data_IF_880135466092
#
_entry.id   IF_880135466092
#
_cell.length_a   1.000
_cell.length_b   1.000
_cell.length_c   1.000
_cell.angle_alpha   90.00
_cell.angle_beta   90.00
_cell.angle_gamma   90.00
#
_symmetry.space_group_name_H-M   'P 1'
#
loop_
_entity.id
_entity.type
_entity.pdbx_description
1 polymer ?
#
# COMPACT_ATOMS: atom_id res chain seq x y z
N UNK A 1 50.13 -32.87 -44.12
CA UNK A 1 49.80 -34.29 -44.38
C UNK A 1 50.18 -35.80 -43.74
N UNK A 2 51.80 -35.67 -43.60
CA UNK A 2 52.52 -36.65 -43.62
C UNK A 2 52.33 -37.00 -41.53
N UNK A 3 52.55 -35.84 -40.67
CA UNK A 3 52.21 -35.98 -39.50
C UNK A 3 51.18 -36.22 -38.56
N UNK A 4 49.95 -35.70 -39.31
CA UNK A 4 48.58 -36.02 -39.08
C UNK A 4 47.90 -38.01 -39.18
N UNK A 5 48.72 -38.46 -40.11
CA UNK A 5 48.79 -39.96 -40.29
C UNK A 5 49.60 -40.57 -39.49
N UNK A 6 50.76 -40.03 -39.18
CA UNK A 6 51.64 -40.83 -38.23
C UNK A 6 51.01 -40.69 -36.66
N UNK A 7 49.93 -39.51 -36.56
CA UNK A 7 49.56 -39.97 -35.07
C UNK A 7 48.20 -40.37 -34.87
N UNK A 8 47.69 -40.48 -36.11
CA UNK A 8 46.19 -41.07 -36.22
C UNK A 8 46.35 -42.63 -36.30
N UNK A 9 47.46 -43.15 -37.07
CA UNK A 9 48.57 -44.59 -36.61
C UNK A 9 48.84 -45.40 -35.39
N UNK A 10 48.93 -44.12 -34.49
CA UNK A 10 49.62 -44.11 -33.16
C UNK A 10 48.50 -44.15 -31.88
N UNK A 11 47.43 -43.04 -32.50
CA UNK A 11 46.34 -43.18 -31.48
C UNK A 11 45.38 -43.71 -31.66
N UNK A 12 45.04 -44.21 -32.42
CA UNK A 12 43.65 -44.34 -33.11
C UNK A 12 42.54 -43.67 -33.79
N UNK A 13 41.73 -44.05 -34.25
CA UNK A 13 41.03 -43.26 -34.84
C UNK A 13 39.98 -43.55 -33.73
N UNK A 14 40.07 -44.20 -32.46
CA UNK A 14 38.76 -44.12 -31.72
C UNK A 14 38.39 -42.80 -30.90
N UNK A 15 37.67 -43.11 -30.52
CA UNK A 15 37.15 -42.05 -29.65
C UNK A 15 37.30 -42.28 -28.27
N UNK A 16 38.45 -42.26 -27.13
CA UNK A 16 38.68 -42.20 -25.95
C UNK A 16 37.92 -41.50 -24.71
N UNK A 17 37.47 -40.69 -25.60
CA UNK A 17 35.98 -39.63 -23.87
C UNK A 17 34.83 -40.36 -24.86
N UNK A 18 34.65 -41.50 -23.93
CA UNK A 18 33.89 -42.16 -23.82
C UNK A 18 32.91 -42.01 -22.12
N UNK A 19 31.76 -41.53 -22.35
CA UNK A 19 30.88 -41.66 -20.75
C UNK A 19 30.27 -42.80 -20.35
N UNK A 20 30.26 -43.06 -19.30
CA UNK A 20 29.63 -44.09 -18.87
C UNK A 20 28.11 -44.25 -19.36
N UNK A 21 27.63 -45.24 -19.91
CA UNK A 21 25.97 -45.43 -19.84
C UNK A 21 25.48 -44.71 -18.67
N UNK A 22 24.12 -44.45 -19.04
CA UNK A 22 23.34 -43.68 -18.38
C UNK A 22 24.09 -42.38 -17.16
N UNK A 23 25.30 -42.19 -17.80
CA UNK A 23 25.79 -40.63 -17.12
C UNK A 23 25.03 -39.55 -17.17
N UNK A 24 24.94 -39.08 -18.52
CA UNK A 24 24.02 -38.64 -18.55
C UNK A 24 22.28 -38.09 -18.47
N UNK A 25 21.74 -38.88 -18.06
CA UNK A 25 20.60 -39.12 -17.92
C UNK A 25 20.11 -39.17 -16.21
N UNK A 26 21.12 -39.62 -15.45
CA UNK A 26 21.11 -39.38 -13.72
C UNK A 26 21.86 -37.73 -13.72
N UNK A 27 22.66 -37.30 -14.41
CA UNK A 27 22.98 -35.77 -14.58
C UNK A 27 21.97 -34.57 -13.95
N UNK A 28 20.27 -35.08 -14.34
CA UNK A 28 19.93 -33.83 -13.92
C UNK A 28 19.19 -34.45 -12.29
N UNK A 29 19.18 -35.08 -12.32
CA UNK A 29 18.66 -36.15 -10.65
C UNK A 29 19.77 -35.27 -9.99
N UNK A 30 20.87 -35.72 -10.37
CA UNK A 30 22.06 -35.49 -9.27
C UNK A 30 22.74 -33.99 -8.83
N UNK A 31 22.30 -33.20 -9.83
CA UNK A 31 22.35 -31.37 -9.56
C UNK A 31 21.17 -31.36 -8.96
N UNK A 32 19.91 -31.66 -9.53
CA UNK A 32 18.77 -31.23 -8.73
C UNK A 32 18.86 -31.79 -7.22
N UNK A 33 19.19 -32.49 -6.94
CA UNK A 33 19.79 -33.28 -5.97
C UNK A 33 20.72 -32.22 -4.64
N UNK A 34 21.88 -31.86 -5.67
CA UNK A 34 23.00 -31.04 -4.52
C UNK A 34 22.56 -29.51 -5.04
N UNK A 35 21.61 -29.05 -5.37
CA UNK A 35 21.06 -27.83 -5.28
C UNK A 35 21.09 -27.91 -3.59
N UNK A 36 21.28 -27.05 -2.71
CA UNK A 36 19.93 -26.73 -1.85
C UNK A 36 19.08 -26.95 -2.28
N UNK A 37 18.05 -27.85 -1.12
CA UNK A 37 17.27 -27.93 -1.31
C UNK A 37 16.51 -26.20 -1.55
N UNK A 38 16.07 -25.74 -2.47
CA UNK A 38 15.20 -24.66 -2.51
C UNK A 38 14.32 -25.06 -1.17
N UNK A 39 14.68 -24.67 0.39
CA UNK A 39 14.05 -23.17 0.96
C UNK A 39 13.42 -22.60 -0.21
N UNK A 40 12.43 -22.52 -0.63
CA UNK A 40 11.21 -22.51 -1.09
C UNK A 40 11.49 -21.50 0.22
N UNK A 41 11.36 -19.77 0.09
CA UNK A 41 11.87 -19.23 1.63
C UNK A 41 9.66 -20.01 1.79
N UNK A 42 9.96 -20.40 3.01
CA UNK A 42 9.48 -20.05 3.76
C UNK A 42 9.84 -18.54 4.05
N UNK A 43 9.38 -17.92 3.22
CA UNK A 43 8.11 -16.90 3.34
C UNK A 43 7.29 -17.70 4.38
N UNK A 44 7.66 -17.50 5.95
CA UNK A 44 7.05 -17.18 6.55
C UNK A 44 5.45 -16.63 6.23
N UNK A 45 4.78 -17.29 5.55
CA UNK A 45 3.43 -16.73 5.25
C UNK A 45 3.14 -15.98 6.61
N UNK A 46 3.34 -15.11 6.94
CA UNK A 46 2.68 -14.50 8.16
C UNK A 46 1.34 -14.07 7.55
N UNK A 47 0.57 -14.99 7.74
CA UNK A 47 -0.69 -14.67 7.69
C UNK A 47 -1.16 -13.10 7.90
N UNK A 48 -1.56 -12.34 6.87
CA UNK A 48 -1.50 -10.96 6.92
C UNK A 48 -2.32 -10.65 8.46
N UNK A 49 -1.52 -10.45 9.17
CA UNK A 49 -2.30 -10.68 10.84
C UNK A 49 -3.18 -9.58 11.20
N UNK A 50 -4.19 -10.13 11.48
CA UNK A 50 -5.20 -8.61 11.88
C UNK A 50 -4.95 -7.41 12.46
N UNK A 51 -3.72 -7.68 13.32
CA UNK A 51 -3.00 -6.24 13.59
C UNK A 51 -3.35 -5.41 12.92
N UNK A 52 -2.74 -5.33 11.45
CA UNK A 52 -2.59 -4.27 11.11
C UNK A 52 -4.26 -3.08 10.78
N UNK A 53 -5.32 -4.27 11.04
CA UNK A 53 -6.39 -3.10 10.87
C UNK A 53 -7.08 -3.33 12.29
N UNK A 54 -6.18 -3.69 13.76
CA UNK A 54 -6.54 -2.97 14.85
C UNK A 54 -5.40 -1.84 15.02
N UNK A 55 -3.80 -2.07 14.09
CA UNK A 55 -3.12 -0.32 14.31
C UNK A 55 -4.08 0.61 14.24
N UNK A 56 -4.46 1.30 13.21
CA UNK A 56 -5.61 2.61 13.48
C UNK A 56 -6.30 2.79 14.34
N UNK A 57 -7.09 1.79 14.81
CA UNK A 57 -8.24 1.74 16.00
C UNK A 57 -7.34 2.19 17.48
N UNK A 58 -6.25 1.45 17.46
CA UNK A 58 -5.69 1.65 19.06
C UNK A 58 -4.69 2.90 18.67
N UNK A 59 -4.54 3.63 17.65
CA UNK A 59 -4.10 5.46 17.49
C UNK A 59 -5.66 6.08 18.42
N UNK A 60 -6.53 5.90 17.45
CA UNK A 60 -8.03 6.49 17.87
C UNK A 60 -8.28 6.29 19.40
N UNK A 61 -7.77 4.98 19.46
CA UNK A 61 -8.20 4.87 21.21
C UNK A 61 -7.14 5.69 21.88
N UNK A 62 -6.02 5.77 21.86
CA UNK A 62 -5.11 6.48 22.49
C UNK A 62 -5.24 8.22 22.29
N UNK A 63 -5.98 8.55 20.94
CA UNK A 63 -5.77 9.70 20.98
C UNK A 63 -7.20 10.40 22.03
N UNK A 64 -8.41 9.38 21.93
CA UNK A 64 -9.24 9.92 22.48
C UNK A 64 -8.83 9.33 24.26
N UNK A 65 -8.65 8.48 24.91
CA UNK A 65 -7.84 8.73 25.93
C UNK A 65 -7.26 9.67 26.16
N UNK A 66 -6.14 10.09 25.75
CA UNK A 66 -5.65 11.24 26.02
C UNK A 66 -6.38 12.60 26.12
N UNK A 67 -7.35 12.88 25.38
CA UNK A 67 -8.11 14.05 25.04
C UNK A 67 -8.97 14.05 26.49
N UNK A 68 -9.95 12.55 26.98
CA UNK A 68 -10.79 12.44 28.10
C UNK A 68 -9.52 12.73 29.33
N UNK A 69 -8.52 13.01 29.18
CA UNK A 69 -7.68 12.69 30.62
C UNK A 69 -7.15 14.60 30.82
N UNK A 70 -7.21 14.96 29.52
CA UNK A 70 -6.63 16.20 29.13
C UNK A 70 -8.24 17.03 29.89
N UNK A 71 -9.61 16.63 29.84
CA UNK A 71 -10.79 17.28 29.95
C UNK A 71 -10.57 17.03 31.37
N UNK A 72 -10.60 15.71 31.62
CA UNK A 72 -10.51 15.53 32.89
C UNK A 72 -9.73 16.28 34.27
N UNK A 73 -8.69 16.28 34.15
CA UNK A 73 -8.29 16.76 34.48
C UNK A 73 -8.33 18.72 34.89
N UNK A 74 -8.71 19.33 33.92
CA UNK A 74 -8.87 20.46 33.82
C UNK A 74 -9.88 20.73 34.05
N UNK A 75 -11.33 19.74 33.91
CA UNK A 75 -12.44 19.98 34.55
C UNK A 75 -12.63 19.71 36.06
N UNK A 76 -11.42 18.95 36.40
CA UNK A 76 -11.67 19.02 37.83
C UNK A 76 -11.41 19.94 39.05
N UNK A 77 -10.75 20.80 38.24
CA UNK A 77 -10.16 22.56 39.13
C UNK A 77 -11.46 23.77 38.47
N UNK A 78 -12.58 23.19 37.91
CA UNK A 78 -13.19 23.88 36.88
C UNK A 78 -14.43 23.69 37.43
N UNK A 79 -15.12 24.54 38.26
CA UNK A 79 -16.72 24.99 38.20
C UNK A 79 -17.31 25.19 36.63
N UNK A 80 -18.88 24.66 36.48
CA UNK A 80 -18.99 24.66 35.58
C UNK A 80 -19.47 26.02 34.89
N UNK A 81 -18.47 26.96 34.29
CA UNK A 81 -18.95 28.20 33.44
C UNK A 81 -19.41 27.47 32.02
N UNK A 82 -20.96 27.66 32.41
CA UNK A 82 -21.95 27.37 31.10
C UNK A 82 -21.46 28.26 30.39
N UNK A 83 -20.81 27.67 29.10
CA UNK A 83 -20.55 28.54 27.95
C UNK A 83 -20.61 27.53 26.53
N UNK A 84 -21.94 27.41 26.30
CA UNK A 84 -22.21 26.95 24.86
C UNK A 84 -21.03 26.69 23.74
N UNK A 85 -20.89 25.21 23.92
CA UNK A 85 -19.61 25.36 22.13
C UNK A 85 -19.82 23.35 22.82
N UNK A 86 -20.61 22.59 22.80
CA UNK A 86 -21.10 21.27 22.62
C UNK A 86 -22.41 20.75 21.77
N UNK A 87 -22.00 20.98 20.64
CA UNK A 87 -22.80 20.73 19.70
C UNK A 87 -22.50 20.36 18.37
N UNK A 88 -21.92 19.12 18.17
CA UNK A 88 -21.77 18.14 16.66
C UNK A 88 -23.02 17.74 16.86
N UNK A 89 -23.68 18.98 15.85
CA UNK A 89 -24.60 18.88 15.13
C UNK A 89 -24.07 18.82 14.07
N UNK A 90 -24.83 18.55 12.85
CA UNK A 90 -24.76 17.44 11.32
C UNK A 90 -25.33 19.27 10.76
N UNK A 91 -23.59 19.58 10.38
CA UNK A 91 -24.04 20.76 8.94
C UNK A 91 -25.30 21.25 8.22
N UNK A 92 -25.67 21.74 9.23
CA UNK A 92 -26.90 23.18 8.42
C UNK A 92 -26.20 24.31 8.57
N UNK A 93 -24.73 24.45 8.06
CA UNK A 93 -24.54 25.61 8.17
C UNK A 93 -25.31 26.77 7.36
N UNK A 94 -25.81 27.39 8.13
CA UNK A 94 -26.69 28.70 8.10
C UNK A 94 -25.56 29.41 7.25
N UNK A 95 -25.74 29.53 6.14
CA UNK A 95 -24.49 29.83 5.25
C UNK A 95 -24.92 31.46 5.00
N UNK A 96 -23.77 32.45 6.14
CA UNK A 96 -24.51 34.04 6.18
C UNK A 96 -24.40 34.39 4.96
N UNK A 97 -25.33 35.26 4.48
CA UNK A 97 -25.38 36.60 3.67
C UNK A 97 -23.79 37.09 3.43
N UNK A 98 -23.19 37.37 4.41
CA UNK A 98 -21.51 37.69 3.94
C UNK A 98 -20.82 36.77 3.67
N UNK A 99 -20.51 35.57 4.29
CA UNK A 99 -20.35 34.24 3.16
C UNK A 99 -19.97 34.45 1.97
N UNK A 100 -21.69 34.31 1.89
CA UNK A 100 -22.52 34.20 0.16
C UNK A 100 -21.52 35.10 -0.66
N UNK A 101 -21.78 36.55 0.01
CA UNK A 101 -21.47 37.95 -0.64
C UNK A 101 -19.76 37.79 -1.00
N UNK A 102 -19.22 37.24 0.07
CA UNK A 102 -17.78 36.75 -0.23
C UNK A 102 -17.02 35.37 -1.11
N UNK A 103 -17.71 34.71 -0.92
CA UNK A 103 -17.64 33.70 -2.07
C UNK A 103 -18.28 34.14 -3.54
N UNK A 104 -19.13 34.95 -3.61
CA UNK A 104 -19.66 35.35 -4.88
C UNK A 104 -19.07 36.84 -5.71
N UNK A 105 -17.81 37.27 -4.81
CA UNK A 105 -17.63 38.20 -5.09
C UNK A 105 -15.90 37.84 -5.72
N UNK A 106 -15.45 36.64 -4.88
CA UNK A 106 -14.25 36.17 -5.35
C UNK A 106 -14.20 35.70 -6.69
N UNK A 107 -15.55 34.73 -6.97
CA UNK A 107 -16.23 33.84 -8.38
C UNK A 107 -15.82 35.05 -9.68
N UNK A 108 -15.91 36.42 -9.37
CA UNK A 108 -16.03 37.08 -10.77
C UNK A 108 -17.61 36.91 -11.26
N UNK A 109 -18.64 36.68 -10.90
CA UNK A 109 -19.91 36.20 -11.21
C UNK A 109 -20.97 37.19 -11.08
N UNK A 110 -21.21 37.69 -11.94
CA UNK A 110 -22.40 39.01 -12.44
C UNK A 110 -23.16 38.77 -11.69
N UNK A 111 -24.12 39.47 -11.08
CA UNK A 111 -25.84 39.54 -10.68
C UNK A 111 -26.76 38.54 -11.96
N UNK A 112 -26.49 38.79 -12.70
CA UNK A 112 -27.08 38.50 -14.63
C UNK A 112 -26.76 36.97 -14.68
N UNK A 113 -25.69 36.75 -14.52
CA UNK A 113 -25.58 35.12 -14.92
C UNK A 113 -25.78 34.57 -13.60
N UNK A 114 -25.50 34.76 -12.46
CA UNK A 114 -26.53 34.07 -11.49
C UNK A 114 -27.66 33.66 -11.43
N UNK A 115 -28.89 34.55 -12.26
CA UNK A 115 -29.91 34.57 -12.41
C UNK A 115 -30.02 33.73 -13.45
N UNK A 116 -29.23 33.34 -14.33
CA UNK A 116 -28.83 32.51 -16.04
C UNK A 116 -28.87 30.61 -14.94
N UNK A 117 -28.28 31.00 -14.40
CA UNK A 117 -27.65 29.57 -13.48
C UNK A 117 -28.83 28.92 -13.18
N UNK A 118 -29.31 29.92 -12.05
CA UNK A 118 -30.65 29.38 -11.00
C UNK A 118 -32.10 29.45 -12.04
N UNK A 119 -32.18 30.01 -13.46
CA UNK A 119 -33.25 29.58 -13.88
C UNK A 119 -32.77 28.34 -15.01
N UNK A 120 -31.98 28.27 -15.16
CA UNK A 120 -31.24 27.28 -16.23
C UNK A 120 -31.27 25.75 -15.15
N UNK A 121 -30.97 26.13 -13.96
CA UNK A 121 -31.02 25.20 -13.09
C UNK A 121 -32.57 24.13 -12.41
N UNK A 122 -33.58 25.30 -12.59
CA UNK A 122 -35.23 25.46 -12.03
C UNK A 122 -35.68 24.83 -13.63
N UNK A 123 -35.14 24.59 -14.42
CA UNK A 123 -35.81 24.30 -15.69
C UNK A 123 -35.44 22.77 -15.93
N UNK A 124 -34.90 21.50 -15.18
CA UNK A 124 -34.75 20.09 -15.16
C UNK A 124 -36.15 19.84 -14.05
#
# INVERSE_FOLDING_TARGET
MKEEDNILKKVGKENIFRVPDGYFENLTSEVMSRLPEKETPAIIKREPTKWERFKPWVYMTAMFVGAALIIRVASTDRTPVNNRIAMDEPETEVVSDEYISAVLDNSMLDDYSLYVYLTDAGTE
#
